data_IF_401494738705
#
_entry.id   IF_401494738705
#
_cell.length_a   1.000
_cell.length_b   1.000
_cell.length_c   1.000
_cell.angle_alpha   90.00
_cell.angle_beta   90.00
_cell.angle_gamma   90.00
#
_symmetry.space_group_name_H-M   'P 1'
#
loop_
_entity.id
_entity.type
_entity.pdbx_description
1 polymer ?
#
# COMPACT_ATOMS: atom_id res chain seq x y z
N UNK A 1 -23.43 -8.38 18.89
CA UNK A 1 -23.15 -6.82 19.66
C UNK A 1 -21.66 -6.31 19.39
N UNK A 2 -20.80 -6.78 19.04
CA UNK A 2 -19.45 -6.66 18.56
C UNK A 2 -19.10 -6.13 17.33
N UNK A 3 -19.86 -6.27 16.26
CA UNK A 3 -19.64 -6.06 15.04
C UNK A 3 -19.29 -4.14 14.81
N UNK A 4 -20.48 -3.79 15.14
CA UNK A 4 -20.25 -2.35 15.02
C UNK A 4 -19.14 -1.37 15.74
N UNK A 5 -18.41 -2.00 16.73
CA UNK A 5 -17.42 -1.09 17.44
C UNK A 5 -16.06 -0.54 16.21
N UNK A 6 -15.84 -0.89 15.22
CA UNK A 6 -14.81 -0.95 14.54
C UNK A 6 -14.90 -0.09 13.49
N UNK A 7 -16.26 0.33 12.53
CA UNK A 7 -16.61 1.44 11.69
C UNK A 7 -17.17 2.66 12.22
N UNK A 8 -15.87 3.37 11.76
CA UNK A 8 -16.63 5.08 11.77
C UNK A 8 -17.81 5.65 11.22
N UNK A 9 -18.50 6.37 11.53
CA UNK A 9 -19.99 6.83 10.93
C UNK A 9 -19.01 8.10 10.33
N UNK A 10 -18.58 8.60 9.16
CA UNK A 10 -18.65 9.43 8.33
C UNK A 10 -19.45 10.40 8.33
N UNK A 11 -20.91 10.55 8.27
CA UNK A 11 -21.93 10.99 7.80
C UNK A 11 -22.42 12.12 8.96
N UNK A 12 -22.21 11.13 10.11
CA UNK A 12 -22.16 12.22 11.22
C UNK A 12 -21.82 12.82 12.12
N UNK A 13 -21.40 13.60 13.64
CA UNK A 13 -21.22 13.60 14.35
C UNK A 13 -19.58 14.49 14.15
N UNK A 14 -18.78 14.70 15.23
CA UNK A 14 -17.77 15.41 15.33
C UNK A 14 -16.78 14.72 13.98
N UNK A 15 -16.35 15.41 13.05
CA UNK A 15 -14.55 15.28 12.52
C UNK A 15 -13.46 15.01 12.62
N UNK A 16 -13.29 15.74 14.15
CA UNK A 16 -11.82 16.38 14.75
C UNK A 16 -11.38 14.71 15.15
N UNK A 17 -12.04 13.91 15.83
CA UNK A 17 -11.81 12.51 16.62
C UNK A 17 -11.94 11.31 15.14
N UNK A 18 -13.11 11.58 14.79
CA UNK A 18 -13.34 10.64 13.40
C UNK A 18 -11.90 10.35 12.34
N UNK A 19 -11.48 11.46 11.71
CA UNK A 19 -10.48 11.47 11.18
C UNK A 19 -9.01 11.40 11.35
N UNK A 20 -8.96 11.72 13.03
CA UNK A 20 -7.82 10.73 13.61
C UNK A 20 -7.59 8.89 13.91
N UNK A 21 -8.98 9.03 14.32
CA UNK A 21 -9.40 7.71 14.60
C UNK A 21 -9.20 6.91 13.01
N UNK A 22 -9.52 7.03 12.27
CA UNK A 22 -9.36 6.67 10.98
C UNK A 22 -8.51 6.69 10.14
N UNK A 23 -7.16 7.73 10.00
CA UNK A 23 -5.70 7.83 9.51
C UNK A 23 -5.02 7.21 10.48
N UNK A 24 -4.44 7.26 11.61
CA UNK A 24 -3.75 7.21 12.66
C UNK A 24 -3.53 5.26 12.14
N UNK A 25 -5.00 4.59 11.99
CA UNK A 25 -4.11 2.96 11.77
C UNK A 25 -3.94 3.18 10.04
N UNK A 26 -4.32 3.79 9.32
CA UNK A 26 -3.64 4.05 7.99
C UNK A 26 -1.86 3.93 7.99
N UNK A 27 -1.69 5.35 8.71
CA UNK A 27 -0.21 5.61 8.91
C UNK A 27 0.54 4.83 9.62
N UNK A 28 0.30 4.00 10.69
CA UNK A 28 0.73 2.60 11.25
C UNK A 28 0.99 1.64 10.22
N UNK A 29 -0.05 1.57 9.17
CA UNK A 29 -0.31 0.26 8.21
C UNK A 29 1.06 0.66 7.02
N UNK A 30 0.95 2.26 6.71
CA UNK A 30 2.16 2.40 5.97
C UNK A 30 3.52 2.41 6.74
N UNK A 31 3.61 2.28 7.68
CA UNK A 31 4.94 2.44 8.32
C UNK A 31 5.48 0.88 8.52
N UNK A 32 4.59 0.65 9.02
CA UNK A 32 4.76 -1.35 9.30
C UNK A 32 5.18 -1.92 8.14
N UNK A 33 4.43 -1.64 7.04
CA UNK A 33 4.73 -2.41 5.59
C UNK A 33 6.55 -2.02 5.44
N UNK A 34 6.62 -0.20 5.87
CA UNK A 34 8.55 0.11 5.42
C UNK A 34 9.29 -0.60 6.26
N UNK A 35 8.87 -0.90 7.51
CA UNK A 35 9.43 -1.51 8.54
C UNK A 35 9.88 -2.90 8.02
N UNK A 36 8.84 -3.91 7.44
CA UNK A 36 8.68 -5.21 7.27
C UNK A 36 9.99 -4.90 5.81
N UNK A 37 9.67 -4.18 4.78
CA UNK A 37 10.40 -4.02 3.34
C UNK A 37 11.99 -4.12 3.95
N UNK A 38 12.30 -2.74 5.18
CA UNK A 38 13.36 -2.83 5.44
C UNK A 38 14.38 -4.00 6.28
N UNK A 39 13.31 -4.62 7.31
CA UNK A 39 13.69 -5.86 7.58
C UNK A 39 14.34 -7.26 6.70
N UNK A 40 13.36 -6.98 5.43
CA UNK A 40 13.59 -8.33 4.20
C UNK A 40 14.85 -7.88 4.04
N UNK A 41 15.20 -6.26 3.21
CA UNK A 41 16.35 -6.08 3.09
C UNK A 41 17.67 -6.48 3.77
N UNK A 42 17.67 -5.95 5.50
CA UNK A 42 18.68 -6.37 6.14
C UNK A 42 18.61 -8.12 6.38
N UNK A 43 18.15 -9.02 6.41
CA UNK A 43 17.92 -10.26 6.28
C UNK A 43 18.86 -10.71 5.05
N UNK A 44 18.72 -10.13 3.93
CA UNK A 44 19.24 -10.47 2.65
C UNK A 44 20.45 -10.29 2.91
N UNK A 45 20.56 -9.30 3.20
CA UNK A 45 21.99 -8.25 3.57
C UNK A 45 22.86 -8.85 4.40
N UNK A 46 22.44 -9.18 5.12
CA UNK A 46 23.15 -9.76 6.38
C UNK A 46 23.63 -11.58 6.07
N UNK A 47 22.54 -12.25 5.67
CA UNK A 47 23.15 -13.70 5.68
C UNK A 47 22.93 -13.98 3.85
N UNK A 48 22.46 -13.56 3.62
CA UNK A 48 23.02 -13.92 1.77
C UNK A 48 24.34 -12.99 1.34
N UNK A 49 24.53 -12.08 1.70
CA UNK A 49 25.38 -11.40 0.83
C UNK A 49 25.20 -10.37 -0.12
N UNK A 50 26.05 -9.36 -0.25
CA UNK A 50 25.91 -7.94 -1.24
C UNK A 50 25.38 -8.36 -2.31
N UNK A 51 25.45 -9.36 -3.42
CA UNK A 51 24.93 -9.49 -4.33
C UNK A 51 23.30 -10.19 -4.67
N UNK A 52 22.85 -11.04 -3.20
CA UNK A 52 21.59 -11.23 -2.81
C UNK A 52 20.46 -9.88 -2.66
N UNK A 53 21.56 -8.71 -1.86
CA UNK A 53 20.87 -7.87 -1.58
C UNK A 53 21.02 -6.71 -2.51
N UNK A 54 22.32 -6.72 -3.77
CA UNK A 54 22.14 -5.96 -4.97
C UNK A 54 20.36 -6.68 -6.01
N UNK A 55 20.09 -7.61 -5.91
CA UNK A 55 19.11 -8.37 -6.77
C UNK A 55 18.01 -7.75 -6.09
N UNK A 56 17.81 -7.91 -4.86
CA UNK A 56 16.27 -7.61 -4.52
C UNK A 56 16.06 -6.11 -4.38
N UNK A 57 16.89 -4.98 -4.54
CA UNK A 57 17.21 -3.90 -4.75
C UNK A 57 16.93 -3.42 -6.28
N UNK A 58 17.35 -4.20 -6.97
CA UNK A 58 17.08 -3.81 -8.20
C UNK A 58 15.90 -4.03 -8.83
N UNK A 59 15.09 -5.06 -7.50
CA UNK A 59 13.22 -4.88 -8.62
C UNK A 59 12.73 -4.02 -8.13
N UNK A 60 13.14 -3.28 -7.03
CA UNK A 60 12.58 -1.74 -6.18
C UNK A 60 11.89 -0.95 -7.29
N UNK A 61 12.55 -0.42 -8.53
CA UNK A 61 11.22 0.22 -9.00
C UNK A 61 10.59 -0.34 -10.07
N UNK A 62 10.35 -1.49 -10.44
CA UNK A 62 9.57 -2.38 -11.58
C UNK A 62 8.31 -2.34 -10.54
N UNK A 63 8.58 -3.11 -9.18
CA UNK A 63 7.43 -3.37 -8.13
C UNK A 63 6.97 -1.88 -8.07
N UNK A 64 7.33 -1.14 -7.28
CA UNK A 64 7.10 0.56 -6.84
C UNK A 64 6.04 1.06 -7.72
N UNK A 65 6.51 0.77 -9.33
CA UNK A 65 5.69 1.25 -10.43
C UNK A 65 4.31 0.85 -10.49
N UNK A 66 4.43 -0.69 -10.55
CA UNK A 66 3.08 -1.30 -10.63
C UNK A 66 2.02 -1.26 -9.37
N UNK A 67 3.08 -1.31 -8.29
CA UNK A 67 1.80 -0.92 -6.78
C UNK A 67 1.49 0.45 -6.72
N UNK A 68 1.93 1.00 -6.96
CA UNK A 68 1.75 2.53 -7.17
C UNK A 68 0.29 2.95 -7.92
N UNK A 69 0.60 2.20 -9.51
CA UNK A 69 -0.94 1.89 -10.09
C UNK A 69 -1.76 1.42 -9.99
N UNK A 70 -1.58 0.11 -9.01
CA UNK A 70 -2.70 -0.62 -8.54
C UNK A 70 -3.12 -0.23 -7.28
N UNK A 71 -2.40 0.51 -6.36
CA UNK A 71 -2.67 1.32 -4.92
C UNK A 71 -3.69 2.18 -5.63
N UNK A 72 -3.32 3.12 -6.26
CA UNK A 72 -4.30 4.05 -7.13
C UNK A 72 -5.89 3.65 -7.71
N UNK A 73 -5.75 2.43 -8.25
CA UNK A 73 -7.01 2.08 -8.98
C UNK A 73 -7.78 1.34 -7.88
N UNK A 74 -7.38 0.74 -6.32
CA UNK A 74 -7.65 0.47 -5.35
C UNK A 74 -8.87 1.72 -4.35
N UNK A 75 -7.96 2.69 -4.54
CA UNK A 75 -8.46 4.29 -4.07
C UNK A 75 -9.24 4.42 -4.90
N UNK A 76 -9.69 4.20 -6.03
CA UNK A 76 -10.72 4.88 -7.11
C UNK A 76 -11.78 3.71 -7.15
N UNK A 77 -11.79 2.67 -6.20
CA UNK A 77 -12.94 1.65 -6.08
C UNK A 77 -13.12 1.97 -4.27
N UNK A 78 -12.29 2.60 -3.47
CA UNK A 78 -12.38 3.25 -2.55
C UNK A 78 -13.95 3.93 -2.81
N UNK A 79 -13.47 5.04 -3.48
CA UNK A 79 -14.27 6.87 -3.66
C UNK A 79 -15.44 5.98 -3.78
N UNK A 80 -15.40 5.19 -5.47
CA UNK A 80 -16.90 5.02 -5.66
C UNK A 80 -17.79 4.19 -4.45
N UNK A 81 -17.34 3.14 -3.94
CA UNK A 81 -17.93 2.75 -2.58
C UNK A 81 -18.72 3.11 -1.71
N UNK A 82 -17.63 4.27 -1.54
CA UNK A 82 -17.47 5.29 -0.33
C UNK A 82 -18.89 6.30 -0.51
N UNK A 83 -19.05 6.76 -2.17
CA UNK A 83 -20.05 7.52 -2.49
C UNK A 83 -20.99 7.11 -2.89
N UNK A 84 -21.32 5.25 -3.01
CA UNK A 84 -22.54 4.57 -3.19
C UNK A 84 -23.19 4.59 -1.57
N UNK A 85 -22.08 4.21 -0.87
CA UNK A 85 -22.39 4.31 0.74
C UNK A 85 -23.47 5.70 1.22
N UNK A 86 -22.68 6.59 0.91
CA UNK A 86 -23.54 7.68 1.35
C UNK A 86 -24.31 8.58 0.58
N UNK A 87 -24.84 7.94 -0.65
CA UNK A 87 -26.08 7.54 -1.33
C UNK A 87 -27.26 6.69 -1.16
N UNK A 88 -26.71 5.72 -0.16
CA UNK A 88 -28.04 4.82 0.28
C UNK A 88 -28.09 3.56 -0.39
N UNK A 89 -27.28 3.64 -1.95
CA UNK A 89 -27.57 2.59 -3.23
C UNK A 89 -26.98 1.19 -2.66
N UNK A 90 -27.77 0.23 -2.09
CA UNK A 90 -27.14 -1.31 -1.10
C UNK A 90 -26.69 -1.89 -2.41
N UNK A 91 -27.59 -2.26 -3.42
CA UNK A 91 -27.64 -2.91 -3.93
C UNK A 91 -26.81 -2.70 -5.35
N UNK A 92 -26.04 -1.50 -5.30
CA UNK A 92 -24.79 -0.87 -6.34
C UNK A 92 -23.70 -0.85 -5.92
N UNK A 93 -23.99 -1.21 -3.87
CA UNK A 93 -22.58 -1.38 -3.35
C UNK A 93 -22.31 -2.83 -3.66
N UNK A 94 -23.51 -3.62 -3.51
CA UNK A 94 -22.97 -5.09 -3.28
C UNK A 94 -21.90 -5.00 -4.55
N UNK A 95 -22.51 -4.71 -5.97
CA UNK A 95 -21.89 -4.88 -7.07
C UNK A 95 -20.88 -4.41 -7.17
N UNK A 96 -20.56 -3.11 -6.46
CA UNK A 96 -19.02 -2.91 -6.56
C UNK A 96 -18.23 -3.32 -5.73
N UNK A 97 -19.02 -4.37 -4.82
CA UNK A 97 -17.83 -5.12 -3.66
C UNK A 97 -17.51 -6.34 -4.61
N UNK A 98 -18.68 -6.95 -5.33
CA UNK A 98 -17.87 -7.46 -6.39
C UNK A 98 -17.21 -7.64 -7.00
N UNK A 99 -17.38 -6.54 -8.30
CA UNK A 99 -16.74 -5.98 -9.08
C UNK A 99 -15.25 -5.61 -8.63
N UNK A 100 -14.91 -4.87 -7.54
CA UNK A 100 -13.65 -4.82 -7.01
C UNK A 100 -12.83 -5.73 -6.93
N UNK A 101 -13.50 -7.16 -6.18
CA UNK A 101 -12.77 -8.21 -5.88
C UNK A 101 -12.58 -8.64 -7.25
N UNK A 102 -13.62 -9.28 -8.14
CA UNK A 102 -13.60 -9.89 -9.54
C UNK A 102 -12.48 -9.80 -10.01
N UNK A 103 -12.28 -7.86 -10.39
CA UNK A 103 -11.15 -7.16 -10.93
C UNK A 103 -9.87 -7.20 -9.95
N UNK A 104 -9.30 -7.66 -8.69
CA UNK A 104 -8.27 -7.62 -7.98
C UNK A 104 -7.81 -9.07 -8.16
N UNK A 105 -8.70 -10.23 -8.91
CA UNK A 105 -8.04 -11.56 -8.97
C UNK A 105 -7.80 -11.49 -10.62
N UNK A 106 -8.22 -10.85 -11.32
CA UNK A 106 -8.54 -10.81 -13.01
C UNK A 106 -7.13 -10.30 -12.72
N UNK A 107 -6.47 -8.93 -12.34
CA UNK A 107 -5.65 -7.75 -12.51
C UNK A 107 -4.49 -8.85 -11.64
N UNK A 108 -4.41 -9.67 -10.74
CA UNK A 108 -3.53 -10.11 -10.12
C UNK A 108 -2.69 -11.31 -10.59
N UNK A 109 -3.52 -12.34 -11.34
CA UNK A 109 -3.42 -13.45 -12.22
C UNK A 109 -3.10 -12.80 -13.63
N UNK A 110 -3.23 -11.60 -14.23
CA UNK A 110 -1.96 -11.22 -15.70
C UNK A 110 -1.46 -10.67 -15.04
N UNK A 111 -1.01 -10.22 -14.18
CA UNK A 111 0.35 -9.94 -13.58
C UNK A 111 1.03 -11.15 -13.64
N UNK A 112 0.62 -12.01 -13.01
CA UNK A 112 1.40 -13.30 -12.91
C UNK A 112 1.98 -13.59 -14.56
N UNK A 113 1.44 -13.55 -15.21
CA UNK A 113 1.66 -13.93 -16.40
C UNK A 113 2.70 -12.83 -17.46
N UNK A 114 2.61 -11.44 -17.02
CA UNK A 114 3.36 -9.92 -17.15
C UNK A 114 4.39 -10.61 -16.86
N UNK A 115 4.82 -10.58 -15.14
CA UNK A 115 5.56 -10.85 -14.50
C UNK A 115 6.61 -11.88 -14.55
N UNK A 116 6.23 -12.89 -15.21
CA UNK A 116 6.94 -14.07 -15.65
C UNK A 116 7.40 -14.41 -17.05
N UNK A 117 6.99 -12.72 -17.98
CA UNK A 117 8.00 -12.79 -19.36
C UNK A 117 8.69 -11.88 -19.25
N UNK A 118 8.32 -10.43 -18.62
CA UNK A 118 8.68 -9.01 -18.99
C UNK A 118 10.00 -9.21 -17.64
N UNK A 119 10.47 -9.83 -16.62
CA UNK A 119 11.26 -10.03 -15.20
C UNK A 119 12.55 -9.82 -16.10
N UNK A 120 12.95 -10.66 -16.77
CA UNK A 120 14.46 -10.88 -17.22
C UNK A 120 14.52 -9.46 -18.26
N UNK A 121 13.52 -9.49 -19.23
CA UNK A 121 14.21 -8.38 -20.48
C UNK A 121 14.21 -6.87 -19.43
N UNK A 122 13.05 -6.49 -18.59
CA UNK A 122 12.78 -5.09 -17.71
C UNK A 122 15.01 -5.02 -17.02
N UNK A 123 15.03 -6.12 -16.56
CA UNK A 123 16.10 -6.04 -15.94
C UNK A 123 17.14 -5.98 -16.78
N UNK A 124 17.91 -6.41 -17.97
CA UNK A 124 18.57 -6.17 -18.70
C UNK A 124 18.40 -4.42 -19.45
N UNK A 125 17.21 -4.29 -19.24
CA UNK A 125 16.84 -3.11 -20.31
C UNK A 125 17.37 -1.64 -19.05
N UNK A 126 17.09 -2.02 -17.68
CA UNK A 126 18.02 -1.04 -16.82
C UNK A 126 19.34 -1.51 -16.54
N UNK A 127 19.67 -2.24 -17.27
CA UNK A 127 21.65 -2.83 -17.19
C UNK A 127 21.81 -3.14 -15.60
N UNK A 128 21.03 -4.10 -15.12
CA UNK A 128 21.82 -4.84 -14.39
C UNK A 128 22.51 -5.82 -14.26
N UNK A 129 23.62 -5.18 -13.11
CA UNK A 129 24.53 -6.53 -13.74
C UNK A 129 24.48 -8.21 -13.81
N UNK A 130 25.54 -8.67 -14.91
CA UNK A 130 25.38 -10.11 -14.78
C UNK A 130 25.62 -11.47 -13.82
N UNK A 131 26.14 -10.61 -12.91
CA UNK A 131 25.96 -11.28 -11.81
C UNK A 131 25.20 -11.03 -10.74
N UNK A 132 24.35 -10.19 -10.83
CA UNK A 132 23.12 -10.06 -10.07
C UNK A 132 21.84 -10.16 -10.97
N UNK A 133 21.37 -10.77 -11.98
CA UNK A 133 20.94 -10.82 -12.73
C UNK A 133 19.62 -11.54 -12.98
N UNK A 134 20.24 -13.20 -13.13
CA UNK A 134 19.71 -14.38 -12.28
C UNK A 134 18.87 -14.41 -11.17
N UNK A 135 19.71 -14.04 -10.19
CA UNK A 135 18.70 -13.83 -8.79
C UNK A 135 17.73 -12.79 -8.65
N UNK A 136 17.81 -11.63 -9.55
CA UNK A 136 16.98 -10.48 -9.53
C UNK A 136 15.99 -10.90 -10.13
N UNK A 137 16.24 -11.59 -11.30
CA UNK A 137 15.09 -12.44 -11.89
C UNK A 137 13.96 -13.33 -11.43
N UNK A 138 14.56 -14.33 -10.79
CA UNK A 138 14.39 -15.25 -9.78
C UNK A 138 13.52 -14.64 -8.62
N UNK A 139 13.99 -13.67 -8.00
CA UNK A 139 13.15 -12.81 -6.95
C UNK A 139 11.61 -12.49 -7.45
N UNK A 140 11.75 -11.51 -8.89
CA UNK A 140 10.47 -10.80 -9.45
C UNK A 140 9.83 -11.88 -9.57
N UNK A 141 10.07 -12.72 -10.58
CA UNK A 141 9.24 -14.20 -10.66
C UNK A 141 8.38 -14.92 -9.58
N UNK A 142 8.92 -14.93 -8.34
CA UNK A 142 8.44 -15.51 -6.97
C UNK A 142 7.55 -14.10 -6.70
N UNK A 143 7.93 -12.81 -6.56
CA UNK A 143 7.37 -12.21 -6.21
C UNK A 143 5.84 -11.78 -7.18
N UNK A 144 6.21 -11.66 -8.42
CA UNK A 144 4.58 -11.69 -9.19
C UNK A 144 3.56 -12.89 -9.07
N UNK A 145 4.09 -13.94 -8.41
CA UNK A 145 3.27 -15.11 -7.97
C UNK A 145 2.28 -14.80 -6.53
N UNK A 146 3.05 -13.43 -6.28
CA UNK A 146 1.87 -13.18 -4.99
C UNK A 146 1.11 -11.90 -5.50
N UNK A 147 1.33 -11.56 -6.28
CA UNK A 147 0.38 -10.48 -6.83
C UNK A 147 -1.63 -10.43 -6.66
N UNK A 148 -1.80 -11.60 -7.11
CA UNK A 148 -3.25 -11.68 -6.89
C UNK A 148 -3.32 -11.57 -5.30
N UNK A 149 -2.79 -12.47 -4.67
CA UNK A 149 -2.71 -11.96 -3.15
C UNK A 149 -3.10 -10.18 -2.49
N UNK A 150 -1.54 -9.98 -3.08
CA UNK A 150 -1.63 -8.27 -3.18
C UNK A 150 -2.43 -7.71 -3.74
N UNK A 151 -3.30 -7.66 -5.03
CA UNK A 151 -4.85 -7.14 -5.23
C UNK A 151 -5.65 -7.31 -4.26
N UNK A 152 -5.63 -8.62 -3.81
CA UNK A 152 -7.27 -9.16 -2.47
C UNK A 152 -7.21 -8.28 -1.54
N UNK A 153 -5.73 -8.09 -0.84
CA UNK A 153 -5.61 -7.47 -0.10
C UNK A 153 -5.79 -5.59 0.16
N UNK A 154 -5.28 -4.99 -1.04
CA UNK A 154 -5.28 -3.56 -1.40
C UNK A 154 -6.78 -2.94 -1.80
N UNK A 155 -7.65 -3.91 -2.39
CA UNK A 155 -8.54 -4.16 -2.70
C UNK A 155 -9.75 -4.04 -1.70
N UNK A 156 -9.57 -5.39 -1.52
CA UNK A 156 -10.17 -5.54 0.25
C UNK A 156 -10.00 -4.70 1.28
N UNK A 157 -9.01 -4.44 1.43
CA UNK A 157 -9.05 -3.10 2.38
C UNK A 157 -9.47 -2.04 2.00
N UNK A 158 -9.87 -1.33 0.69
CA UNK A 158 -10.11 -0.21 0.26
C UNK A 158 -11.71 -0.21 0.60
N UNK A 159 -12.32 -1.63 0.27
CA UNK A 159 -13.81 -1.52 0.64
C UNK A 159 -13.73 -1.81 1.71
N UNK A 160 -13.14 -1.93 2.82
CA UNK A 160 -13.41 -1.83 4.22
C UNK A 160 -12.56 -0.55 4.87
N UNK A 161 -12.19 0.11 3.98
CA UNK A 161 -11.79 1.75 4.31
C UNK A 161 -13.32 2.92 3.71
N UNK A 162 -13.40 2.39 2.65
CA UNK A 162 -15.22 3.05 2.38
C UNK A 162 -16.29 3.22 3.22
N UNK A 163 -16.37 1.94 3.87
CA UNK A 163 -17.05 2.18 5.37
C UNK A 163 -16.53 2.74 6.65
N UNK A 164 -15.47 3.18 7.00
CA UNK A 164 -15.00 3.56 8.11
C UNK A 164 -13.85 2.75 9.00
N UNK A 165 -13.83 1.51 8.26
CA UNK A 165 -13.25 0.11 9.17
C UNK A 165 -11.60 -0.03 8.44
N UNK A 166 -10.59 0.98 9.38
CA UNK A 166 -8.79 0.94 9.57
C UNK A 166 -8.40 0.04 9.85
N UNK A 167 -8.94 -0.28 10.99
CA UNK A 167 -8.27 -1.31 12.03
C UNK A 167 -8.11 -2.64 11.78
N UNK A 168 -9.11 -3.24 11.05
CA UNK A 168 -9.13 -4.84 10.30
C UNK A 168 -8.19 -5.09 9.18
N UNK A 169 -7.76 -3.86 8.52
CA UNK A 169 -6.85 -3.75 7.27
C UNK A 169 -5.59 -3.59 8.26
N UNK A 170 -5.51 -2.38 9.04
CA UNK A 170 -4.18 -3.00 9.64
C UNK A 170 -3.86 -4.66 10.88
N UNK A 171 -4.41 -5.03 11.36
CA UNK A 171 -4.53 -6.05 12.16
C UNK A 171 -3.91 -7.06 10.88
N UNK A 172 -4.46 -7.60 9.47
CA UNK A 172 -4.50 -8.26 8.78
C UNK A 172 -2.86 -8.05 8.22
N UNK A 173 -2.38 -6.84 8.26
CA UNK A 173 -1.07 -6.34 8.07
C UNK A 173 -0.11 -6.60 9.38
N UNK A 174 -0.45 -6.49 10.67
CA UNK A 174 0.29 -7.10 11.51
C UNK A 174 0.78 -8.74 12.10
N UNK A 175 -0.21 -9.03 11.44
CA UNK A 175 -0.26 -10.97 11.71
C UNK A 175 0.66 -11.26 10.06
N UNK A 176 0.05 -10.61 8.81
CA UNK A 176 1.19 -10.76 7.79
C UNK A 176 3.12 -10.34 7.92
N UNK A 177 3.27 -9.05 9.08
CA UNK A 177 4.24 -8.78 8.97
C UNK A 177 5.43 -10.40 10.24
N UNK A 178 4.10 -10.22 11.26
CA UNK A 178 5.12 -11.59 11.94
C UNK A 178 5.59 -12.44 11.36
N UNK A 179 4.31 -13.07 10.33
CA UNK A 179 4.79 -14.00 9.37
C UNK A 179 5.73 -13.69 8.72
N UNK A 180 5.73 -12.73 7.64
CA UNK A 180 7.14 -12.35 6.77
C UNK A 180 8.65 -12.33 7.92
N UNK A 181 8.55 -11.63 9.02
CA UNK A 181 9.82 -11.68 9.52
C UNK A 181 10.17 -13.31 10.11
N UNK A 182 8.87 -14.15 10.78
CA UNK A 182 9.48 -15.24 10.82
C UNK A 182 10.01 -16.23 9.86
N UNK A 183 9.16 -16.30 8.72
CA UNK A 183 9.62 -17.14 7.65
C UNK A 183 10.71 -16.69 7.10
N UNK A 184 11.09 -14.93 7.10
CA UNK A 184 12.73 -14.90 6.61
C UNK A 184 13.18 -15.60 7.67
N UNK A 185 13.30 -15.79 8.75
CA UNK A 185 14.61 -15.88 9.36
C UNK A 185 14.39 -17.30 9.02
N UNK A 186 13.62 -18.43 9.09
CA UNK A 186 13.50 -19.58 8.62
C UNK A 186 13.74 -19.79 7.04
N UNK A 187 13.56 -19.25 6.01
CA UNK A 187 13.48 -19.63 4.84
C UNK A 187 15.13 -19.28 4.84
N UNK A 188 15.77 -17.70 5.06
CA UNK A 188 16.89 -17.25 4.78
C UNK A 188 18.09 -18.07 5.37
N UNK A 189 17.97 -18.14 6.90
CA UNK A 189 18.90 -18.38 7.79
C UNK A 189 18.87 -20.02 7.95
N UNK A 190 17.60 -20.90 8.18
CA UNK A 190 18.09 -22.28 8.36
C UNK A 190 18.23 -23.13 7.06
N UNK A 191 16.51 -22.48 6.11
CA UNK A 191 17.00 -23.33 4.57
C UNK A 191 17.72 -22.85 3.97
N UNK A 192 18.94 -21.51 3.95
CA UNK A 192 19.78 -21.13 3.01
C UNK A 192 19.39 -20.68 1.64
N UNK A 193 17.91 -20.48 1.40
CA UNK A 193 17.60 -20.40 0.29
C UNK A 193 17.79 -18.64 -0.24
N UNK A 194 18.10 -18.31 0.37
CA UNK A 194 18.61 -16.56 -0.13
C UNK A 194 17.49 -15.50 -0.61
N UNK A 195 17.70 -15.14 -1.98
CA UNK A 195 17.03 -14.33 -2.59
C UNK A 195 15.39 -14.77 -2.72
N UNK A 196 15.41 -16.37 -2.98
CA UNK A 196 14.32 -16.72 -2.90
C UNK A 196 13.74 -17.26 -1.72
N UNK A 197 14.25 -17.18 -0.97
CA UNK A 197 13.67 -17.10 0.86
C UNK A 197 13.16 -16.02 1.00
N UNK A 198 13.59 -14.73 0.86
CA UNK A 198 12.69 -13.72 1.00
C UNK A 198 11.42 -13.12 0.29
N UNK A 199 11.85 -13.89 -1.33
CA UNK A 199 10.41 -13.33 -1.67
C UNK A 199 8.97 -14.17 -1.54
N UNK A 200 9.62 -16.05 -1.34
CA UNK A 200 8.68 -16.62 -0.67
C UNK A 200 7.98 -16.44 0.72
N UNK A 201 8.85 -15.41 1.54
CA UNK A 201 8.12 -15.33 3.13
C UNK A 201 7.40 -14.14 2.32
N UNK A 202 7.58 -12.90 1.52
CA UNK A 202 6.16 -12.27 0.90
C UNK A 202 5.36 -12.46 0.77
N UNK A 203 5.63 -13.59 -0.08
CA UNK A 203 4.12 -14.16 -0.93
C UNK A 203 3.39 -14.47 -0.19
N UNK A 204 3.88 -15.39 1.04
CA UNK A 204 3.09 -16.43 2.11
C UNK A 204 2.55 -15.43 2.95
N UNK A 205 3.59 -14.25 3.57
CA UNK A 205 3.33 -13.43 4.19
C UNK A 205 1.61 -12.10 3.74
N UNK A 206 1.74 -12.23 2.58
CA UNK A 206 0.82 -11.18 1.40
C UNK A 206 -0.35 -12.08 1.44
N UNK A 207 0.24 -13.72 1.39
CA UNK A 207 -1.54 -14.20 1.34
C UNK A 207 -2.05 -14.78 2.55
N UNK A 208 -1.56 -14.26 3.80
CA UNK A 208 -2.25 -14.57 5.24
C UNK A 208 -2.71 -13.11 5.31
N UNK A 209 -2.25 -11.96 4.83
CA UNK A 209 -2.72 -10.74 5.10
C UNK A 209 -4.51 -10.62 3.94
N UNK A 210 -4.24 -11.27 2.90
CA UNK A 210 -5.44 -11.16 1.57
C UNK A 210 -6.35 -12.47 2.21
N UNK A 211 -5.62 -13.20 3.09
CA UNK A 211 -7.23 -14.27 3.42
C UNK A 211 -7.50 -13.91 4.60
N UNK A 212 -7.21 -12.76 5.24
CA UNK A 212 -8.09 -12.35 6.65
C UNK A 212 -8.78 -11.40 6.17
N UNK A 213 -8.50 -10.37 5.39
CA UNK A 213 -9.14 -9.41 4.53
C UNK A 213 -10.24 -9.83 3.96
N UNK A 214 -10.01 -11.16 2.94
CA UNK A 214 -11.53 -11.61 2.42
C UNK A 214 -12.35 -12.36 3.37
N UNK A 215 -11.99 -13.15 4.34
CA UNK A 215 -12.31 -13.39 5.24
C UNK A 215 -13.66 -12.61 6.07
N UNK A 216 -13.10 -10.88 6.45
CA UNK A 216 -13.72 -9.49 7.11
C UNK A 216 -14.78 -9.06 6.21
N UNK A 217 -14.83 -9.28 4.61
CA UNK A 217 -15.58 -9.22 3.97
C UNK A 217 -16.45 -10.49 3.73
N UNK A 218 -16.38 -11.88 3.88
CA UNK A 218 -17.22 -12.71 3.70
C UNK A 218 -18.21 -12.72 4.85
N UNK A 219 -17.38 -12.66 6.01
CA UNK A 219 -18.47 -12.53 7.42
C UNK A 219 -19.58 -10.99 7.65
N UNK A 220 -18.91 -10.46 6.82
CA UNK A 220 -19.91 -9.04 6.77
C UNK A 220 -21.76 -9.67 7.00
N UNK A 221 -22.45 -8.55 7.46
CA UNK A 221 -23.62 -9.24 7.30
C UNK A 221 -24.41 -7.77 6.68
N UNK A 222 -24.33 -6.77 6.42
CA UNK A 222 -24.54 -5.58 5.39
C UNK A 222 -24.06 -5.88 3.98
N UNK A 223 -24.28 -4.45 3.40
CA UNK A 223 -23.93 -4.13 2.20
C UNK A 223 -22.45 -4.38 1.83
N UNK A 224 -21.51 -4.64 2.40
CA UNK A 224 -20.63 -4.70 1.82
C UNK A 224 -20.29 -6.34 2.15
N UNK A 225 -21.27 -7.37 2.64
CA UNK A 225 -20.95 -8.41 2.77
C UNK A 225 -20.52 -9.31 0.92
N UNK A 226 -19.33 -9.98 0.89
CA UNK A 226 -18.84 -10.48 -0.30
C UNK A 226 -19.52 -12.22 -0.53
N UNK A 227 -20.62 -12.59 -1.75
CA UNK A 227 -20.70 -13.73 -1.60
C UNK A 227 -19.38 -13.93 -3.21
N UNK A 228 -19.23 -14.89 -2.99
CA UNK A 228 -18.29 -15.52 -3.40
C UNK A 228 -18.37 -16.30 -5.00
N UNK A 229 -20.17 -17.19 -4.75
CA UNK A 229 -20.85 -17.14 -5.28
C UNK A 229 -21.24 -16.13 -6.48
N UNK A 230 -21.50 -14.83 -6.45
CA UNK A 230 -21.61 -13.60 -6.98
C UNK A 230 -20.68 -12.51 -7.57
N UNK A 231 -19.58 -13.33 -7.29
CA UNK A 231 -18.24 -12.46 -8.63
C UNK A 231 -18.92 -12.89 -10.16
N UNK A 232 -18.18 -11.24 -10.23
CA UNK A 232 -18.70 -10.62 -11.57
C UNK A 232 -18.53 -9.65 -12.11
N UNK A 233 -18.28 -8.75 -13.04
CA UNK A 233 -17.90 -7.54 -13.58
C UNK A 233 -18.84 -6.80 -14.14
N UNK A 234 -19.30 -5.42 -12.98
CA UNK A 234 -20.09 -4.57 -13.76
C UNK A 234 -18.91 -3.20 -14.50
N UNK A 235 -19.18 -3.27 -15.53
CA UNK A 235 -18.78 -2.81 -16.41
C UNK A 235 -18.48 -1.10 -16.31
N UNK A 236 -19.77 -0.84 -15.84
CA UNK A 236 -19.89 0.78 -15.61
C UNK A 236 -19.51 1.18 -14.17
N UNK A 237 -19.17 0.36 -13.21
CA UNK A 237 -19.18 0.41 -12.11
C UNK A 237 -17.43 0.33 -11.86
N UNK A 238 -16.62 -0.41 -12.88
CA UNK A 238 -15.45 -0.46 -13.09
C UNK A 238 -14.97 0.38 -13.83
N UNK A 239 -15.79 1.49 -14.89
CA UNK A 239 -15.16 2.31 -15.38
C UNK A 239 -15.19 3.33 -14.58
N UNK A 240 -15.74 3.44 -14.07
CA UNK A 240 -16.17 4.86 -12.74
C UNK A 240 -14.49 4.42 -11.87
N UNK A 241 -14.16 3.39 -10.82
CA UNK A 241 -13.53 3.25 -10.54
C UNK A 241 -11.71 3.47 -11.48
N UNK A 242 -11.63 2.71 -12.18
CA UNK A 242 -10.77 3.35 -13.54
C UNK A 242 -10.28 4.55 -13.63
N UNK A 243 -11.27 5.19 -13.78
CA UNK A 243 -11.48 6.77 -14.20
C UNK A 243 -11.27 7.66 -13.10
N UNK A 244 -11.17 7.36 -11.86
CA UNK A 244 -10.83 7.94 -10.50
C UNK A 244 -9.27 7.12 -10.20
N UNK A 245 -8.90 5.79 -10.41
CA UNK A 245 -7.55 5.15 -9.92
C UNK A 245 -6.60 5.28 -10.67
N UNK A 246 -6.92 5.06 -12.28
CA UNK A 246 -5.83 5.66 -13.03
C UNK A 246 -4.90 6.60 -13.24
N UNK A 247 -5.78 7.71 -12.63
CA UNK A 247 -5.36 9.53 -12.48
C UNK A 247 -4.38 9.39 -11.29
N UNK A 248 -4.83 8.61 -10.29
CA UNK A 248 -4.33 8.86 -9.22
C UNK A 248 -2.62 7.96 -8.90
N UNK A 249 -2.72 6.68 -9.70
CA UNK A 249 -1.80 5.62 -10.07
C UNK A 249 -0.71 6.47 -10.57
N UNK A 250 -1.02 7.36 -11.66
CA UNK A 250 -0.27 7.72 -12.17
C UNK A 250 0.30 9.01 -11.84
N UNK A 251 -0.27 9.73 -10.94
CA UNK A 251 0.43 11.10 -10.12
C UNK A 251 1.14 10.48 -9.76
N UNK A 252 1.17 9.11 -8.76
CA UNK A 252 1.78 8.51 -7.83
C UNK A 252 3.22 8.18 -8.86
N UNK A 253 3.44 7.76 -10.19
CA UNK A 253 4.50 7.21 -10.65
C UNK A 253 5.30 8.58 -10.85
N UNK A 254 4.33 9.71 -11.46
CA UNK A 254 5.06 10.17 -12.03
C UNK A 254 6.03 11.56 -10.38
N UNK A 255 5.53 11.12 -9.26
CA UNK A 255 6.16 11.36 -7.78
C UNK A 255 7.21 10.50 -8.02
N UNK A 256 7.80 9.30 -8.23
CA UNK A 256 8.71 8.04 -8.14
C UNK A 256 9.36 8.63 -9.47
N UNK A 257 8.78 9.55 -10.04
CA UNK A 257 10.03 9.85 -11.44
C UNK A 257 10.95 11.25 -11.07
N UNK A 258 10.06 11.75 -10.67
CA UNK A 258 10.45 13.49 -10.23
C UNK A 258 11.36 12.83 -8.96
N UNK A 259 11.42 11.91 -8.21
CA UNK A 259 12.71 12.02 -7.17
C UNK A 259 13.73 10.83 -7.85
N UNK A 260 13.65 10.16 -8.63
CA UNK A 260 14.47 9.60 -9.37
C UNK A 260 15.67 10.77 -10.09
N UNK A 261 15.06 11.79 -10.68
CA UNK A 261 15.36 13.07 -11.29
C UNK A 261 16.09 13.60 -10.71
N UNK A 262 15.74 14.00 -8.94
CA UNK A 262 16.20 15.04 -8.31
C UNK A 262 17.38 13.91 -7.12
N UNK A 263 17.17 12.92 -7.45
CA UNK A 263 18.27 11.63 -7.15
C UNK A 263 19.18 11.72 -7.53
N UNK A 264 19.11 11.68 -8.98
CA UNK A 264 20.49 11.87 -10.04
C UNK A 264 20.80 13.25 -9.78
N UNK A 265 20.51 14.30 -9.84
CA UNK A 265 21.01 15.55 -9.72
C UNK A 265 21.71 15.84 -8.18
N UNK A 266 21.36 15.21 -7.34
CA UNK A 266 22.41 14.84 -6.02
C UNK A 266 23.27 14.24 -5.73
N UNK A 267 23.29 12.75 -6.74
CA UNK A 267 24.69 11.80 -7.27
C UNK A 267 25.74 12.79 -8.14
N UNK A 268 25.47 14.12 -8.33
CA UNK A 268 26.71 14.88 -8.97
C UNK A 268 27.79 15.72 -7.88
N UNK A 269 27.02 15.58 -7.02
CA UNK A 269 27.45 16.29 -5.74
C UNK A 269 28.74 15.63 -4.68
N UNK A 270 29.01 14.41 -5.20
CA UNK A 270 29.27 13.21 -4.81
C UNK A 270 29.05 12.35 -3.60
N UNK A 271 30.15 11.75 -2.93
CA UNK A 271 29.59 10.36 -2.32
C UNK A 271 29.14 10.85 -0.78
N UNK A 272 29.38 12.13 -0.34
CA UNK A 272 28.79 12.52 1.23
C UNK A 272 27.35 13.18 1.19
N UNK A 273 27.35 13.70 0.07
CA UNK A 273 26.02 14.22 -0.29
C UNK A 273 24.88 13.35 -0.83
N UNK A 274 25.68 11.96 -1.25
CA UNK A 274 24.69 10.91 -1.54
C UNK A 274 24.25 10.13 -0.07
N UNK A 275 25.20 9.97 0.55
CA UNK A 275 25.11 9.06 1.92
C UNK A 275 24.16 10.37 2.76
N UNK A 276 24.00 11.24 2.74
CA UNK A 276 23.72 12.27 3.61
C UNK A 276 21.82 12.36 3.02
N UNK A 277 21.69 12.47 1.66
CA UNK A 277 20.70 12.24 0.88
C UNK A 277 19.76 10.74 1.41
N UNK A 278 20.46 9.57 1.49
CA UNK A 278 20.26 8.43 1.74
C UNK A 278 19.21 8.53 3.00
N UNK A 279 20.42 8.64 3.85
CA UNK A 279 19.62 8.79 5.26
C UNK A 279 18.26 9.58 5.69
N UNK A 280 18.52 10.92 4.83
CA UNK A 280 16.92 11.43 4.91
C UNK A 280 15.92 11.25 4.16
N UNK A 281 15.78 10.41 2.96
CA UNK A 281 15.23 9.61 2.45
C UNK A 281 14.75 8.89 3.34
N UNK A 282 14.79 8.56 4.14
CA UNK A 282 14.43 7.34 5.23
C UNK A 282 13.72 8.15 5.94
N UNK A 283 13.81 9.66 6.49
CA UNK A 283 12.53 10.16 7.56
C UNK A 283 11.71 10.76 6.94
N UNK A 284 12.21 11.28 5.26
CA UNK A 284 11.20 11.72 4.85
C UNK A 284 9.87 10.61 4.37
N UNK A 285 9.77 9.51 4.26
CA UNK A 285 9.12 8.16 3.99
C UNK A 285 8.22 8.58 4.99
N UNK A 286 8.75 8.72 6.39
CA UNK A 286 8.04 8.59 8.03
C UNK A 286 7.04 9.43 7.60
N UNK A 287 7.10 10.82 7.37
CA UNK A 287 6.22 11.93 6.77
C UNK A 287 5.56 11.96 6.11
N UNK A 288 5.86 11.49 4.81
CA UNK A 288 5.28 11.11 3.58
C UNK A 288 4.02 10.59 3.92
N UNK A 289 4.12 9.06 4.57
CA UNK A 289 3.33 7.92 5.50
C UNK A 289 1.89 8.38 5.83
N UNK A 290 2.66 9.61 6.92
CA UNK A 290 1.42 10.37 7.81
C UNK A 290 0.48 11.38 6.98
N UNK A 291 1.06 11.90 6.18
CA UNK A 291 0.56 12.89 4.52
C UNK A 291 -0.19 11.94 3.72
N UNK A 292 0.06 10.83 3.50
CA UNK A 292 -1.29 9.92 2.44
C UNK A 292 -2.01 9.21 3.72
N UNK A 293 -1.85 8.81 4.82
CA UNK A 293 -2.49 8.37 5.33
C UNK A 293 -4.05 9.71 6.22
N UNK A 294 -3.98 10.74 6.25
CA UNK A 294 -4.76 11.95 5.78
C UNK A 294 -5.01 12.56 4.56
N UNK A 295 -4.72 12.18 3.73
CA UNK A 295 -5.40 11.99 2.11
C UNK A 295 -6.13 10.90 1.87
N UNK A 296 -5.89 9.94 2.19
CA UNK A 296 -7.03 8.68 2.29
C UNK A 296 -7.84 8.90 3.06
N UNK A 297 -7.95 8.88 3.96
CA UNK A 297 -9.00 10.40 4.95
C UNK A 297 -9.94 11.26 4.44
N UNK A 298 -9.44 12.49 3.67
CA UNK A 298 -9.79 13.34 2.83
C UNK A 298 -10.57 12.19 1.65
N UNK A 299 -10.11 12.04 0.99
CA UNK A 299 -10.62 10.62 -0.23
C UNK A 299 -12.02 9.89 0.48
N UNK A 300 -11.73 9.37 1.34
CA UNK A 300 -12.99 8.29 2.07
C UNK A 300 -14.29 9.37 2.55
N UNK A 301 -14.01 10.02 3.22
CA UNK A 301 -14.70 11.20 3.84
C UNK A 301 -15.78 11.68 3.31
N UNK A 302 -14.68 12.41 2.00
CA UNK A 302 -15.24 13.75 0.97
C UNK A 302 -16.30 12.30 0.07
N UNK A 303 -15.81 11.28 -0.32
CA UNK A 303 -16.63 10.68 -1.47
C UNK A 303 -18.12 10.09 -0.55
N UNK A 304 -17.82 9.72 0.80
CA UNK A 304 -18.91 9.26 1.44
C UNK A 304 -20.06 10.84 1.44
N UNK A 305 -19.43 11.73 2.34
CA UNK A 305 -20.23 13.06 2.03
C UNK A 305 -21.37 13.62 0.79
N UNK A 306 -20.36 13.48 -0.22
CA UNK A 306 -20.59 13.60 -1.62
C UNK A 306 -21.66 12.99 -2.05
N UNK A 307 -21.35 11.70 -1.53
CA UNK A 307 -23.16 10.63 -2.20
C UNK A 307 -23.91 11.10 -1.47
N UNK A 308 -24.17 11.56 0.35
CA UNK A 308 -24.89 12.05 0.85
C UNK A 308 -25.58 13.21 0.61
N UNK A 309 -25.42 13.86 -0.33
CA UNK A 309 -24.87 15.61 -0.57
C UNK A 309 -24.37 16.60 0.56
N UNK A 310 -23.94 16.27 1.35
CA UNK A 310 -23.24 16.92 2.08
C UNK A 310 -22.07 17.66 2.23
N UNK A 311 -22.51 18.88 1.27
CA UNK A 311 -21.50 19.56 0.65
C UNK A 311 -20.37 20.31 1.68
N UNK A 312 -20.87 21.32 2.60
CA UNK A 312 -20.21 21.71 3.80
C UNK A 312 -19.86 20.43 4.45
N UNK A 313 -20.23 19.32 4.65
CA UNK A 313 -19.05 18.33 5.51
C UNK A 313 -17.93 18.19 4.60
N UNK A 314 -17.90 18.00 3.40
CA UNK A 314 -16.96 17.75 2.70
C UNK A 314 -16.02 18.47 2.81
N UNK A 315 -16.26 20.14 2.58
CA UNK A 315 -15.09 21.34 2.88
C UNK A 315 -15.08 21.29 4.46
N UNK A 316 -15.19 21.32 5.11
CA UNK A 316 -14.89 20.50 6.46
C UNK A 316 -14.08 19.41 6.61
N UNK A 317 -14.04 18.17 6.17
CA UNK A 317 -13.25 17.34 5.97
C UNK A 317 -12.11 17.95 5.42
N UNK A 318 -12.15 18.48 4.57
CA UNK A 318 -10.43 18.30 3.49
C UNK A 318 -9.82 19.88 4.55
N UNK A 319 -10.67 20.61 4.83
CA UNK A 319 -9.71 21.74 6.00
C UNK A 319 -9.01 20.90 6.94
N UNK A 320 -9.95 20.16 7.75
CA UNK A 320 -9.31 19.51 8.75
C UNK A 320 -8.34 18.47 8.69
N UNK A 321 -8.29 17.46 7.43
CA UNK A 321 -7.08 16.88 7.21
C UNK A 321 -6.28 17.80 6.66
N UNK A 322 -6.13 18.60 5.81
CA UNK A 322 -4.75 19.24 5.97
C UNK A 322 -4.50 19.72 7.09
N UNK A 323 -5.49 21.03 7.85
CA UNK A 323 -4.67 21.50 9.13
C UNK A 323 -4.06 20.22 9.76
N UNK A 324 -4.62 18.85 10.29
CA UNK A 324 -3.91 17.61 10.93
C UNK A 324 -2.42 17.49 10.15
N UNK A 325 -2.80 17.26 9.01
CA UNK A 325 -1.75 16.72 8.21
C UNK A 325 -0.45 17.57 8.17
N UNK A 326 -0.41 18.93 8.19
CA UNK A 326 0.52 20.21 8.41
C UNK A 326 1.00 20.15 9.82
N UNK A 327 -0.26 19.99 10.78
CA UNK A 327 0.54 19.62 12.27
C UNK A 327 1.63 18.19 12.56
N UNK A 328 0.31 17.37 12.32
CA UNK A 328 1.34 15.86 12.69
C UNK A 328 3.03 16.15 11.73
N UNK A 329 2.77 16.56 10.46
CA UNK A 329 4.08 16.62 9.77
C UNK A 329 4.90 17.44 10.30
N UNK A 330 4.29 18.23 10.43
CA UNK A 330 5.06 19.22 10.95
C UNK A 330 6.06 19.21 12.61
N UNK A 331 5.21 18.58 13.57
CA UNK A 331 5.69 17.93 14.90
C UNK A 331 7.03 16.84 13.79
N UNK A 332 7.25 15.99 13.52
CA UNK A 332 7.59 14.72 12.95
C UNK A 332 8.71 15.62 12.69
N UNK A 333 8.72 15.99 11.42
CA UNK A 333 10.21 17.33 10.84
C UNK A 333 10.61 17.76 11.57
N UNK A 334 9.73 18.65 13.05
CA UNK A 334 10.78 19.60 14.25
C UNK A 334 11.10 18.43 14.93
N UNK A 335 10.70 17.41 15.28
CA UNK A 335 11.54 16.27 16.21
C UNK A 335 12.71 15.59 15.18
N UNK A 336 12.66 15.25 14.08
CA UNK A 336 13.84 14.97 13.03
C UNK A 336 14.95 15.96 13.03
N UNK A 337 14.32 17.29 13.01
CA UNK A 337 15.61 17.99 13.06
C UNK A 337 16.29 18.64 14.33
N UNK A 338 15.78 18.50 15.47
CA UNK A 338 16.10 18.88 16.44
C UNK A 338 16.75 17.78 17.02
N UNK A 339 16.24 16.90 16.72
CA UNK A 339 17.74 15.69 17.53
C UNK A 339 18.30 15.00 16.34
N UNK A 340 18.01 15.71 14.80
CA UNK A 340 18.96 15.43 14.23
C UNK A 340 20.13 14.45 14.40
N UNK A 341 21.11 14.99 15.57
CA UNK A 341 22.50 14.53 15.32
C UNK A 341 22.49 12.63 16.27
N UNK A 342 20.94 12.76 16.72
CA UNK A 342 20.62 11.07 17.58
C UNK A 342 20.28 10.43 15.85
N UNK A 343 19.02 10.74 15.72
CA UNK A 343 18.99 10.07 14.22
C UNK A 343 19.96 10.04 13.44
N UNK A 344 21.26 11.00 12.79
CA UNK A 344 21.95 10.51 11.82
C UNK A 344 22.96 9.63 12.85
N UNK A 345 23.04 9.23 14.19
CA UNK A 345 24.07 8.38 14.35
C UNK A 345 23.70 7.11 13.88
N UNK A 346 22.37 6.66 14.00
CA UNK A 346 21.45 5.44 13.40
C UNK A 346 22.32 4.80 12.26
N UNK A 347 22.37 5.60 11.33
CA UNK A 347 22.96 5.82 9.76
C UNK A 347 24.11 5.51 10.03
#
# INVERSE_FOLDING_TARGET
MEKAKNKIDMLNGSLWNKILLFAIPIAASNILQQLFNSADAAVVGRFSGSQALAAVGSNGPIINIIISLFVGISLGANVVIANLIGAGKKQQIQNAVHTTITFALIAGFALIFIGWFIAKPFLEFIKTPEDVINLAALYLRIYFMGMPFFMLYNFGSSILRSKGDTKRPLFALIISGIINVLLNLLLVIVFKLGVAGVAISTVIATGASSFLVISFLIKETDELHLDIKKLGLNTQLLSKMLKTGIPSGLQSILFALSNLIVQSSINSFGSKAMAGSASELNYELFSYYVVLAFNMATTSFTSQNLGAQKFERCRKVNSLCIFFGIIFTGIMDFIFVFFREFFIQIY
#
